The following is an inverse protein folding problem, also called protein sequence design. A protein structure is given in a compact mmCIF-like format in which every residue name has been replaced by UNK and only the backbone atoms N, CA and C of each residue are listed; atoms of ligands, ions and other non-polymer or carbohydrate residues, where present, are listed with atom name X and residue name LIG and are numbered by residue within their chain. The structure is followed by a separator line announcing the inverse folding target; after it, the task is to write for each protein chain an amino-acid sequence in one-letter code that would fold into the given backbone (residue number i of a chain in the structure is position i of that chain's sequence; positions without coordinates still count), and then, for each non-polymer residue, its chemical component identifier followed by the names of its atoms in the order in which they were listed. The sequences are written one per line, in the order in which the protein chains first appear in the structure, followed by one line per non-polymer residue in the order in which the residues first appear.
data_IF_562795154029
#
_entry.id   IF_562795154029
#
_cell.length_a   1.000
_cell.length_b   1.000
_cell.length_c   1.000
_cell.angle_alpha   90.00
_cell.angle_beta   90.00
_cell.angle_gamma   90.00
#
_symmetry.space_group_name_H-M   'P 1'
#
loop_
_entity.id
_entity.type
_entity.pdbx_description
1 polymer ?
#
# COMPACT_ATOMS: atom_id res chain seq x y z
N UNK A 1 -22.04 27.79 21.52
CA UNK A 1 -21.78 27.78 19.98
C UNK A 1 -20.69 28.64 20.42
N UNK A 2 -19.36 28.06 20.21
CA UNK A 2 -18.39 28.66 20.10
C UNK A 2 -17.56 28.05 18.50
N UNK A 3 -17.32 29.12 18.37
CA UNK A 3 -16.85 29.08 16.76
C UNK A 3 -15.50 28.03 16.54
N UNK A 4 -15.88 26.60 16.07
CA UNK A 4 -14.28 25.61 16.00
C UNK A 4 -14.30 25.92 14.59
N UNK A 5 -14.94 27.09 13.40
CA UNK A 5 -14.28 27.19 12.01
C UNK A 5 -13.43 28.15 11.80
N UNK A 6 -12.13 28.24 13.13
CA UNK A 6 -11.60 29.23 12.34
C UNK A 6 -10.20 28.33 12.75
N UNK A 7 -9.74 27.43 13.22
CA UNK A 7 -8.14 27.07 13.59
C UNK A 7 -8.19 25.81 12.02
N UNK A 8 -8.61 25.60 11.33
CA UNK A 8 -8.52 24.51 10.32
C UNK A 8 -8.04 25.27 8.80
N UNK A 9 -8.06 26.53 8.36
CA UNK A 9 -7.62 27.53 7.68
C UNK A 9 -6.09 27.02 6.96
N UNK A 10 -5.07 26.83 8.19
CA UNK A 10 -3.69 26.94 8.27
C UNK A 10 -3.42 25.59 8.49
N UNK A 11 -4.41 24.87 8.32
CA UNK A 11 -3.76 22.84 7.86
C UNK A 11 -3.11 23.34 6.62
N UNK A 12 -1.78 23.17 6.06
CA UNK A 12 -1.15 23.16 5.26
C UNK A 12 -1.16 21.70 4.53
N UNK A 13 -2.16 21.67 3.67
CA UNK A 13 -2.55 20.38 3.16
C UNK A 13 -1.46 19.83 2.47
N UNK A 14 -0.65 20.29 2.10
CA UNK A 14 0.74 19.85 1.44
C UNK A 14 1.55 19.11 2.78
N UNK A 15 1.49 18.95 3.23
CA UNK A 15 1.92 18.23 4.75
C UNK A 15 1.68 16.66 5.14
N UNK A 16 0.94 16.14 4.16
CA UNK A 16 0.18 15.15 4.44
C UNK A 16 0.60 13.73 3.65
N UNK A 17 1.80 14.25 2.62
CA UNK A 17 2.87 12.97 2.68
C UNK A 17 4.14 12.48 3.08
N UNK A 18 4.46 11.11 3.62
CA UNK A 18 5.48 10.60 3.82
C UNK A 18 6.78 11.53 3.54
N UNK A 19 6.17 11.66 2.16
CA UNK A 19 7.57 11.82 0.93
C UNK A 19 7.92 13.56 0.69
N UNK A 20 6.87 14.46 1.00
CA UNK A 20 7.15 15.89 1.35
C UNK A 20 7.73 16.03 2.64
N UNK A 21 7.50 15.43 3.71
CA UNK A 21 8.28 15.88 4.80
C UNK A 21 9.88 15.71 4.76
N UNK A 22 10.28 14.88 4.24
CA UNK A 22 11.85 14.71 3.67
C UNK A 22 12.10 15.90 3.03
N UNK A 23 11.45 16.49 2.57
CA UNK A 23 12.16 17.85 1.22
C UNK A 23 11.93 19.14 2.04
N UNK A 24 11.96 19.16 3.18
CA UNK A 24 11.32 20.83 3.87
C UNK A 24 12.32 21.39 4.62
N UNK A 25 13.97 21.09 4.61
CA UNK A 25 15.12 21.37 4.78
C UNK A 25 15.66 22.39 3.92
N UNK A 26 15.47 24.07 4.46
CA UNK A 26 15.66 25.02 3.61
C UNK A 26 16.69 25.49 3.13
N UNK A 27 16.69 26.13 1.93
CA UNK A 27 18.07 25.76 0.91
C UNK A 27 19.06 26.76 1.53
N UNK A 28 19.92 26.29 1.80
CA UNK A 28 21.45 26.98 2.34
C UNK A 28 22.43 26.16 2.27
N UNK A 29 23.34 25.89 1.58
CA UNK A 29 24.42 25.09 1.03
C UNK A 29 24.82 24.05 0.26
N UNK A 30 25.17 23.86 -0.94
CA UNK A 30 25.78 22.61 -1.34
C UNK A 30 24.58 22.33 -2.46
N UNK A 31 24.51 22.95 -4.00
CA UNK A 31 23.51 22.14 -4.84
C UNK A 31 24.82 21.11 -5.29
N UNK A 32 25.73 20.65 -4.66
CA UNK A 32 26.74 19.47 -5.45
C UNK A 32 26.70 18.25 -4.12
N UNK A 33 25.86 17.99 -3.22
CA UNK A 33 25.12 16.82 -2.82
C UNK A 33 23.93 16.20 -3.32
N UNK A 34 23.34 16.89 -3.77
CA UNK A 34 21.86 16.30 -4.42
C UNK A 34 21.95 14.92 -5.96
N UNK A 35 22.98 15.97 -7.02
CA UNK A 35 23.11 15.59 -8.12
C UNK A 35 24.26 14.18 -7.65
N UNK A 36 24.71 14.03 -6.43
CA UNK A 36 25.81 12.96 -5.85
C UNK A 36 24.23 11.68 -5.78
N UNK A 37 23.38 11.87 -5.04
CA UNK A 37 22.28 10.98 -4.45
C UNK A 37 21.57 10.37 -5.90
N UNK A 38 21.01 11.19 -6.93
CA UNK A 38 20.25 11.40 -8.03
C UNK A 38 21.37 10.17 -8.83
N UNK A 39 22.48 10.18 -8.91
CA UNK A 39 23.49 9.41 -9.70
C UNK A 39 23.77 8.02 -8.87
N UNK A 40 23.36 8.07 -7.77
CA UNK A 40 23.69 6.28 -6.68
C UNK A 40 22.57 6.18 -7.31
N UNK A 41 21.35 6.24 -7.14
CA UNK A 41 20.30 5.56 -7.90
C UNK A 41 19.68 5.20 -9.30
N UNK A 42 20.39 5.82 -10.66
CA UNK A 42 20.91 5.57 -11.52
C UNK A 42 21.88 4.47 -11.63
N UNK A 43 22.48 4.53 -10.65
CA UNK A 43 23.78 3.47 -10.71
C UNK A 43 23.58 2.32 -10.21
N UNK A 44 22.40 2.22 -9.28
CA UNK A 44 21.73 1.07 -9.24
C UNK A 44 20.76 0.27 -10.11
N UNK A 45 20.25 0.90 -10.43
CA UNK A 45 19.54 0.70 -11.75
C UNK A 45 20.72 0.01 -12.84
N UNK A 46 21.42 0.37 -13.21
CA UNK A 46 22.22 -0.20 -14.59
C UNK A 46 23.53 -1.25 -13.80
N UNK A 47 23.45 -1.09 -12.69
CA UNK A 47 24.15 -2.72 -12.07
C UNK A 47 23.21 -3.92 -12.04
N UNK A 48 22.23 -3.82 -11.92
CA UNK A 48 21.03 -4.75 -11.52
C UNK A 48 20.78 -5.48 -12.97
N UNK A 49 20.39 -4.56 -14.21
CA UNK A 49 20.50 -5.24 -15.78
C UNK A 49 21.88 -6.13 -16.51
N UNK A 50 23.44 -5.84 -15.46
CA UNK A 50 24.44 -6.27 -15.51
C UNK A 50 24.92 -7.86 -14.80
N UNK A 51 24.16 -7.82 -13.79
CA UNK A 51 24.03 -9.17 -12.90
C UNK A 51 23.21 -10.34 -13.64
N UNK A 52 21.87 -9.95 -14.30
CA UNK A 52 21.30 -10.90 -14.50
C UNK A 52 21.39 -11.79 -15.65
N UNK A 53 22.63 -11.56 -16.40
CA UNK A 53 23.62 -12.19 -17.69
C UNK A 53 24.35 -13.18 -17.42
N UNK A 54 24.93 -12.97 -16.31
CA UNK A 54 26.41 -13.72 -16.05
C UNK A 54 25.54 -15.49 -14.80
N UNK A 55 24.57 -15.07 -14.51
CA UNK A 55 24.38 -16.45 -13.59
C UNK A 55 23.40 -18.06 -14.16
N UNK A 56 23.48 -17.91 -15.39
CA UNK A 56 22.85 -19.05 -15.93
C UNK A 56 24.01 -20.14 -16.48
N UNK A 57 24.58 -20.85 -15.58
CA UNK A 57 25.23 -22.11 -15.31
C UNK A 57 25.96 -22.51 -14.21
N UNK A 58 25.53 -22.81 -13.47
CA UNK A 58 25.90 -24.04 -12.55
C UNK A 58 24.84 -24.63 -11.35
N UNK A 59 24.04 -25.39 -12.17
CA UNK A 59 23.25 -26.69 -11.10
C UNK A 59 24.06 -27.67 -10.58
N UNK A 60 24.94 -27.34 -9.37
CA UNK A 60 24.90 -28.79 -9.04
C UNK A 60 24.10 -28.99 -7.01
N UNK A 61 23.49 -29.88 -7.59
CA UNK A 61 22.38 -30.13 -6.30
C UNK A 61 22.89 -30.23 -4.73
N UNK A 62 23.06 -30.02 -4.02
CA UNK A 62 23.22 -30.66 -2.47
C UNK A 62 21.98 -30.21 -1.79
N UNK A 63 21.47 -31.91 -1.76
CA UNK A 63 20.24 -31.86 -0.56
C UNK A 63 20.16 -31.68 0.86
N UNK A 64 19.61 -30.66 1.37
CA UNK A 64 20.04 -30.89 3.05
C UNK A 64 18.35 -30.93 3.75
N UNK A 65 18.93 -32.22 4.59
CA UNK A 65 17.28 -32.59 4.65
C UNK A 65 17.37 -31.88 6.06
N UNK A 66 16.17 -30.92 6.24
CA UNK A 66 15.38 -30.32 7.08
C UNK A 66 14.08 -31.03 7.55
N UNK A 67 14.44 -32.27 8.07
CA UNK A 67 13.52 -32.72 9.14
C UNK A 67 12.19 -31.51 9.53
N UNK A 68 11.05 -31.15 8.92
CA UNK A 68 9.96 -30.98 9.44
C UNK A 68 8.92 -31.68 9.67
N UNK A 69 8.95 -31.97 11.05
CA UNK A 69 7.65 -32.64 11.63
C UNK A 69 6.29 -32.05 11.32
N UNK A 70 5.54 -31.72 10.69
CA UNK A 70 4.23 -31.30 10.87
C UNK A 70 3.86 -32.42 9.58
N UNK A 71 2.84 -33.54 9.55
CA UNK A 71 2.40 -34.07 9.18
C UNK A 71 0.74 -33.62 9.53
N UNK A 72 0.13 -32.96 8.86
CA UNK A 72 -1.42 -32.53 8.79
C UNK A 72 -1.51 -32.76 7.66
N UNK A 73 -1.83 -34.46 6.90
CA UNK A 73 -2.56 -34.30 6.38
C UNK A 73 -4.07 -33.91 6.29
N UNK A 74 -4.56 -32.74 7.02
CA UNK A 74 -6.07 -31.80 6.96
C UNK A 74 -6.16 -31.50 5.99
N UNK A 75 -7.53 -31.41 5.57
CA UNK A 75 -8.26 -30.20 4.57
C UNK A 75 -7.94 -29.01 5.06
N UNK A 76 -7.20 -27.75 4.22
CA UNK A 76 -6.38 -26.98 4.04
C UNK A 76 -7.78 -25.96 5.16
N UNK A 77 -9.06 -26.33 4.88
CA UNK A 77 -9.96 -25.43 5.99
C UNK A 77 -10.18 -25.69 7.08
N UNK A 78 -9.47 -26.55 7.62
CA UNK A 78 -9.89 -27.28 8.85
C UNK A 78 -8.35 -26.38 10.01
N UNK A 79 -8.54 -25.13 10.14
CA UNK A 79 -7.56 -24.81 10.77
C UNK A 79 -7.95 -23.91 11.62
N UNK A 80 -6.80 -24.10 13.46
CA UNK A 80 -7.54 -23.66 14.26
C UNK A 80 -7.23 -21.89 14.59
N UNK A 81 -8.30 -21.33 15.06
CA UNK A 81 -9.27 -20.20 14.62
C UNK A 81 -8.23 -19.47 16.39
N UNK A 82 -7.45 -18.56 15.97
CA UNK A 82 -7.16 -17.90 17.21
C UNK A 82 -8.17 -16.91 18.01
N UNK A 83 -8.45 -17.06 19.64
CA UNK A 83 -9.33 -16.41 19.73
C UNK A 83 -9.38 -15.27 20.22
N UNK A 84 -8.52 -14.77 20.05
CA UNK A 84 -7.30 -13.35 20.37
C UNK A 84 -7.65 -12.21 19.05
N UNK A 85 -7.97 -13.57 17.78
CA UNK A 85 -7.96 -12.05 16.18
C UNK A 85 -9.14 -12.57 15.66
N UNK A 86 -10.21 -11.28 15.85
CA UNK A 86 -11.66 -11.05 15.99
C UNK A 86 -11.33 -10.16 14.15
N UNK A 87 -12.51 -10.67 13.19
CA UNK A 87 -13.17 -9.57 12.13
C UNK A 87 -13.35 -8.48 12.87
N UNK A 88 -12.39 -7.10 13.12
CA UNK A 88 -12.43 -5.63 13.48
C UNK A 88 -11.97 -5.07 12.27
N UNK A 89 -10.84 -5.14 11.45
CA UNK A 89 -10.45 -4.62 10.31
C UNK A 89 -11.71 -4.46 8.62
N UNK A 90 -11.87 -3.18 8.06
CA UNK A 90 -12.95 -3.57 6.89
C UNK A 90 -11.50 -4.27 5.59
N UNK A 91 -10.69 -4.10 6.10
CA UNK A 91 -9.23 -4.52 4.90
C UNK A 91 -8.26 -4.50 5.53
N UNK A 92 -7.07 -5.20 5.14
CA UNK A 92 -5.47 -4.95 5.23
C UNK A 92 -4.42 -5.16 4.09
N UNK A 93 -3.96 -4.35 4.33
CA UNK A 93 -2.81 -4.04 3.51
C UNK A 93 -1.62 -5.22 3.14
N UNK A 94 -1.73 -5.68 2.35
CA UNK A 94 -0.53 -6.82 1.89
C UNK A 94 0.04 -7.20 1.20
N UNK A 95 1.81 -7.39 1.28
CA UNK A 95 2.42 -7.74 0.50
C UNK A 95 2.86 -8.69 0.94
N UNK A 96 2.98 -10.13 -0.01
CA UNK A 96 3.31 -11.88 0.28
C UNK A 96 4.85 -11.31 0.83
N UNK A 97 5.55 -11.72 1.63
CA UNK A 97 7.21 -11.66 2.11
C UNK A 97 7.58 -12.76 0.65
N UNK A 98 8.65 -12.10 0.06
CA UNK A 98 9.42 -13.05 -1.28
C UNK A 98 8.42 -12.18 -2.20
N UNK A 99 7.91 -11.46 -2.35
CA UNK A 99 6.86 -10.88 -3.99
C UNK A 99 7.63 -9.89 -4.23
N UNK A 100 8.76 -9.08 -4.51
CA UNK A 100 9.54 -8.38 -4.94
C UNK A 100 10.54 -9.17 -6.06
N UNK A 101 11.17 -8.89 -7.31
CA UNK A 101 11.28 -9.32 -8.10
C UNK A 101 12.95 -9.64 -7.47
N UNK A 102 13.78 -8.75 -6.71
CA UNK A 102 15.05 -9.17 -6.55
C UNK A 102 14.92 -9.73 -5.55
N UNK A 103 13.88 -10.25 -4.46
CA UNK A 103 13.81 -11.43 -3.86
C UNK A 103 13.37 -12.71 -4.44
N UNK A 104 13.82 -12.83 -5.88
CA UNK A 104 13.77 -14.24 -6.42
C UNK A 104 11.99 -14.46 -6.37
N UNK A 105 11.28 -14.03 -6.10
CA UNK A 105 9.98 -14.40 -5.91
C UNK A 105 9.53 -15.36 -4.78
N UNK A 106 10.04 -15.60 -3.68
CA UNK A 106 10.00 -16.83 -2.94
C UNK A 106 8.82 -16.55 -1.84
N UNK A 107 7.90 -16.20 -1.86
CA UNK A 107 6.63 -16.21 -1.35
C UNK A 107 5.70 -17.94 -1.62
N UNK A 108 4.89 -17.78 -0.50
CA UNK A 108 4.87 -19.07 -0.11
C UNK A 108 2.72 -19.30 -0.23
N UNK A 109 2.65 -20.41 -0.57
CA UNK A 109 0.50 -20.14 -0.08
C UNK A 109 0.61 -20.71 1.28
N UNK A 110 1.48 -21.06 2.21
CA UNK A 110 1.11 -21.30 3.56
C UNK A 110 1.15 -19.88 4.24
N UNK A 111 1.58 -18.74 3.68
CA UNK A 111 1.28 -17.61 4.41
C UNK A 111 0.07 -16.76 4.25
N UNK A 112 -0.98 -17.09 3.97
CA UNK A 112 -2.34 -16.16 3.25
C UNK A 112 -3.06 -16.12 4.70
N UNK A 113 -4.29 -15.28 4.33
CA UNK A 113 -4.86 -14.89 5.39
C UNK A 113 -6.32 -13.99 5.55
N UNK A 114 -7.10 -13.99 6.26
CA UNK A 114 -8.41 -13.38 6.30
C UNK A 114 -9.16 -12.10 6.22
N UNK A 115 -10.24 -12.16 5.92
CA UNK A 115 -10.39 -10.74 5.28
C UNK A 115 -9.99 -9.73 4.18
N UNK A 116 -10.89 -8.53 3.90
CA UNK A 116 -10.02 -7.90 2.39
C UNK A 116 -8.96 -7.71 2.83
N UNK A 117 -8.59 -7.75 1.35
CA UNK A 117 -6.96 -7.48 1.16
C UNK A 117 -6.77 -7.01 0.59
N UNK A 118 -5.68 -5.83 0.26
CA UNK A 118 -5.33 -5.27 -1.17
C UNK A 118 -3.87 -5.49 -1.03
N UNK A 119 -3.60 -5.74 -2.52
CA UNK A 119 -2.35 -6.22 -2.81
C UNK A 119 -2.01 -4.56 -3.90
N UNK A 120 -0.45 -4.73 -3.68
CA UNK A 120 0.33 -3.92 -4.72
C UNK A 120 0.45 -3.81 -6.10
N UNK A 121 0.85 -5.14 -6.12
CA UNK A 121 1.21 -5.29 -7.49
C UNK A 121 0.58 -7.43 -7.82
N UNK A 122 1.31 -7.56 -8.67
CA UNK A 122 0.41 -8.97 -9.33
C UNK A 122 2.11 -9.77 -9.95
N UNK A 123 3.48 -9.53 -9.81
CA UNK A 123 4.26 -9.81 -9.60
C UNK A 123 4.75 -11.12 -9.17
N UNK A 124 5.72 -11.66 -9.04
CA UNK A 124 5.63 -13.00 -8.53
C UNK A 124 4.64 -13.65 -8.22
N UNK A 125 3.32 -13.73 -8.84
CA UNK A 125 2.35 -14.59 -8.58
C UNK A 125 1.16 -14.60 -7.67
N UNK A 126 1.99 -13.19 -6.97
CA UNK A 126 1.30 -13.09 -5.51
C UNK A 126 -0.76 -13.09 -5.61
N UNK A 127 -1.08 -12.41 -6.76
CA UNK A 127 -2.47 -12.42 -6.57
C UNK A 127 -3.17 -13.83 -6.88
N UNK A 128 -2.09 -14.53 -7.72
CA UNK A 128 -2.36 -16.58 -7.73
C UNK A 128 -2.39 -16.87 -6.18
N UNK A 129 -1.25 -16.33 -5.52
CA UNK A 129 -1.08 -17.22 -4.41
C UNK A 129 -2.39 -16.92 -3.90
N UNK A 130 -2.74 -15.88 -3.27
CA UNK A 130 -3.97 -15.37 -2.71
C UNK A 130 -5.23 -16.00 -2.67
N UNK A 131 -5.45 -15.98 -4.09
CA UNK A 131 -6.72 -16.43 -4.43
C UNK A 131 -6.72 -17.91 -4.73
N UNK A 132 -5.84 -19.10 -4.45
CA UNK A 132 -5.38 -20.25 -4.51
C UNK A 132 -5.79 -20.83 -2.93
N UNK A 133 -5.35 -20.14 -1.66
CA UNK A 133 -5.24 -20.06 -0.73
C UNK A 133 -6.56 -19.52 -0.09
N UNK A 134 -7.25 -18.55 -0.72
CA UNK A 134 -8.48 -18.34 -0.49
C UNK A 134 -9.48 -19.27 -0.64
N UNK A 135 -9.41 -19.95 -1.87
CA UNK A 135 -10.20 -21.49 -2.42
C UNK A 135 -10.02 -22.73 -1.73
N UNK A 136 -8.72 -22.60 -1.29
CA UNK A 136 -7.90 -24.07 -0.33
C UNK A 136 -9.02 -23.69 0.84
N UNK A 137 -8.64 -22.47 1.80
CA UNK A 137 -8.78 -22.11 2.65
C UNK A 137 -10.75 -21.97 2.98
N UNK A 138 -11.34 -21.56 1.92
CA UNK A 138 -12.96 -21.60 2.19
C UNK A 138 -12.83 -20.28 2.68
N UNK A 139 -11.87 -19.24 3.07
CA UNK A 139 -12.22 -18.08 4.06
C UNK A 139 -12.93 -17.39 2.76
N UNK A 140 -14.06 -16.49 3.52
CA UNK A 140 -14.76 -15.50 2.89
C UNK A 140 -14.16 -14.06 2.66
N UNK A 141 -13.10 -13.96 1.59
CA UNK A 141 -12.34 -13.06 1.65
C UNK A 141 -12.39 -12.10 0.44
N UNK A 142 -12.24 -10.85 0.24
CA UNK A 142 -12.36 -10.08 -1.11
C UNK A 142 -10.75 -9.32 -1.05
N UNK A 143 -11.00 -9.76 -2.57
CA UNK A 143 -9.31 -8.91 -2.47
C UNK A 143 -8.56 -8.14 -3.59
N UNK A 144 -8.61 -7.08 -3.64
CA UNK A 144 -8.09 -5.65 -4.31
C UNK A 144 -7.00 -6.12 -5.00
N UNK A 145 -6.76 -6.70 -6.48
CA UNK A 145 -5.45 -7.14 -7.26
C UNK A 145 -4.80 -5.62 -6.97
N UNK A 146 -3.49 -5.28 -7.06
CA UNK A 146 -2.53 -4.39 -7.52
C UNK A 146 -2.16 -4.81 -8.77
N UNK A 147 -2.06 -3.51 -9.65
CA UNK A 147 -0.99 -3.08 -10.72
C UNK A 147 -0.18 -2.08 -10.35
N UNK A 148 1.29 -2.57 -10.33
CA UNK A 148 2.19 -1.44 -9.76
C UNK A 148 2.73 -0.67 -10.87
N UNK A 149 2.42 0.36 -11.40
CA UNK A 149 3.21 1.35 -12.52
C UNK A 149 4.16 2.05 -11.73
N UNK A 150 4.91 2.22 -12.74
CA UNK A 150 6.31 3.14 -12.85
C UNK A 150 6.38 4.04 -14.17
N UNK A 151 6.27 5.47 -13.67
CA UNK A 151 6.45 6.82 -14.64
C UNK A 151 8.33 6.27 -15.53
N UNK A 152 8.89 5.70 -15.33
CA UNK A 152 10.81 5.13 -15.60
C UNK A 152 10.61 4.20 -16.57
N UNK A 153 10.17 3.00 -16.63
CA UNK A 153 10.40 2.12 -16.87
C UNK A 153 9.67 1.89 -18.47
N UNK A 154 8.95 2.95 -19.02
CA UNK A 154 8.18 2.72 -20.54
C UNK A 154 7.37 1.87 -20.36
N UNK A 155 6.76 1.67 -19.25
CA UNK A 155 5.26 1.01 -18.99
C UNK A 155 5.70 -0.66 -18.99
N UNK A 156 6.98 -1.70 -18.90
CA UNK A 156 7.10 -2.55 -18.59
C UNK A 156 6.61 -3.13 -17.59
N UNK A 157 6.81 -2.80 -16.39
CA UNK A 157 6.15 -3.55 -15.01
C UNK A 157 4.61 -3.42 -15.30
N UNK A 158 3.74 -2.11 -16.00
CA UNK A 158 2.23 -2.47 -16.02
C UNK A 158 1.61 -3.40 -16.82
N UNK A 159 2.31 -3.52 -17.60
CA UNK A 159 2.35 -4.35 -19.29
C UNK A 159 2.19 -5.89 -18.26
N UNK A 160 2.90 -6.32 -17.68
CA UNK A 160 3.42 -7.63 -16.83
C UNK A 160 2.72 -8.04 -16.19
N UNK A 161 2.45 -6.81 -15.71
CA UNK A 161 1.18 -7.30 -14.55
C UNK A 161 0.07 -7.15 -14.05
N UNK A 162 -0.51 -6.38 -16.07
CA UNK A 162 -1.63 -6.10 -16.43
C UNK A 162 -1.70 -8.14 -17.00
N UNK A 163 -0.91 -8.44 -17.83
CA UNK A 163 -1.25 -9.72 -18.29
C UNK A 163 -1.15 -10.83 -17.25
N UNK A 164 -0.27 -10.70 -16.08
CA UNK A 164 -0.67 -11.71 -15.09
C UNK A 164 -1.88 -11.82 -14.20
N UNK A 165 -2.57 -10.35 -14.28
CA UNK A 165 -3.72 -10.35 -13.97
C UNK A 165 -5.07 -10.75 -14.47
N UNK A 166 -4.80 -10.68 -16.19
CA UNK A 166 -5.60 -10.96 -16.96
C UNK A 166 -5.64 -12.67 -16.56
N UNK A 167 -4.40 -13.49 -16.65
CA UNK A 167 -4.22 -14.97 -16.57
C UNK A 167 -5.11 -15.47 -15.01
N UNK A 168 -4.64 -14.78 -14.08
CA UNK A 168 -5.46 -14.60 -12.68
C UNK A 168 -6.73 -14.91 -12.74
N UNK A 169 -7.27 -13.79 -13.36
CA UNK A 169 -8.62 -13.85 -13.42
C UNK A 169 -9.59 -15.00 -14.27
N UNK A 170 -8.65 -15.59 -15.38
CA UNK A 170 -9.33 -16.44 -16.08
C UNK A 170 -9.34 -17.80 -15.27
N UNK A 171 -8.06 -17.82 -14.46
CA UNK A 171 -8.10 -19.21 -13.71
C UNK A 171 -9.01 -19.25 -12.55
N UNK A 172 -8.82 -17.96 -11.65
CA UNK A 172 -9.90 -18.03 -10.47
C UNK A 172 -11.36 -17.27 -10.55
N UNK A 173 -11.53 -16.95 -11.79
CA UNK A 173 -12.97 -16.15 -11.76
C UNK A 173 -12.86 -14.67 -11.25
N UNK A 174 -13.91 -14.23 -10.87
CA UNK A 174 -14.33 -12.95 -10.18
C UNK A 174 -15.02 -13.02 -8.78
N UNK A 175 -15.11 -14.08 -8.14
CA UNK A 175 -16.20 -14.23 -7.21
C UNK A 175 -15.44 -13.60 -6.13
N UNK A 176 -13.95 -13.66 -5.98
CA UNK A 176 -13.15 -12.79 -4.77
C UNK A 176 -12.54 -11.92 -4.97
N UNK A 177 -12.77 -10.98 -6.02
CA UNK A 177 -12.05 -9.97 -6.64
C UNK A 177 -12.89 -8.31 -6.52
N UNK A 178 -12.59 -7.42 -5.38
CA UNK A 178 -13.40 -6.35 -5.43
C UNK A 178 -12.69 -5.34 -6.40
N UNK A 179 -11.85 -5.49 -7.26
CA UNK A 179 -11.38 -4.69 -7.97
C UNK A 179 -10.27 -4.46 -8.41
N UNK A 180 -8.96 -3.69 -9.15
CA UNK A 180 -8.00 -3.73 -9.76
C UNK A 180 -7.64 -2.27 -9.67
N UNK A 181 -6.07 -2.26 -8.72
CA UNK A 181 -5.83 -0.60 -8.85
C UNK A 181 -4.68 -0.63 -9.21
N UNK A 182 -4.82 -0.15 -10.19
CA UNK A 182 -3.88 0.84 -11.13
C UNK A 182 -2.90 1.32 -11.10
N UNK A 183 -2.07 1.40 -10.39
CA UNK A 183 -0.75 2.55 -9.67
C UNK A 183 -0.99 2.04 -8.08
N UNK A 184 -0.03 2.89 -7.53
CA UNK A 184 0.27 3.09 -6.16
C UNK A 184 1.15 4.12 -5.80
N UNK A 185 1.01 5.31 -5.29
CA UNK A 185 2.04 6.67 -5.38
C UNK A 185 2.10 6.81 -6.54
N UNK A 186 1.64 6.82 -7.80
CA UNK A 186 2.18 7.56 -9.19
C UNK A 186 2.02 8.74 -9.30
N UNK A 187 1.17 9.60 -8.75
CA UNK A 187 0.95 10.92 -9.51
C UNK A 187 1.91 11.36 -7.67
N UNK A 188 1.79 11.13 -6.43
CA UNK A 188 3.53 11.38 -5.77
C UNK A 188 4.61 11.27 -6.03
N UNK A 189 4.94 10.37 -6.58
CA UNK A 189 6.65 10.17 -7.40
C UNK A 189 6.66 11.03 -8.69
N UNK A 190 5.57 10.81 -9.69
CA UNK A 190 5.95 11.54 -10.52
C UNK A 190 6.12 13.32 -10.66
N UNK A 191 4.76 13.61 -9.54
CA UNK A 191 4.91 14.96 -9.50
C UNK A 191 5.96 15.45 -8.99
N UNK A 192 6.55 15.20 -7.83
CA UNK A 192 7.63 15.56 -6.80
C UNK A 192 9.06 15.11 -7.78
N UNK A 193 9.10 14.14 -8.57
CA UNK A 193 10.13 13.75 -9.17
C UNK A 193 10.51 15.19 -10.57
N UNK A 194 9.33 16.10 -10.67
CA UNK A 194 9.78 17.05 -11.54
C UNK A 194 10.01 18.83 -10.44
N UNK A 195 9.95 18.33 -9.20
CA UNK A 195 10.55 19.23 -8.49
C UNK A 195 9.07 20.42 -7.80
N UNK A 196 8.36 19.14 -8.30
CA UNK A 196 6.69 20.16 -7.55
C UNK A 196 5.95 19.67 -6.69
N UNK A 197 4.51 20.21 -6.17
CA UNK A 197 3.74 19.49 -5.45
C UNK A 197 2.80 19.98 -6.38
N UNK A 198 2.39 20.75 -6.81
CA UNK A 198 0.96 21.20 -7.44
C UNK A 198 0.29 19.37 -8.38
N UNK A 199 -0.56 19.12 -7.70
CA UNK A 199 -1.55 18.32 -8.65
C UNK A 199 -2.13 18.37 -9.78
N UNK A 200 -2.32 19.74 -9.40
CA UNK A 200 -3.95 20.43 -10.33
C UNK A 200 -2.76 21.03 -11.71
N UNK A 201 -1.37 21.23 -11.32
CA UNK A 201 -0.84 21.94 -12.70
C UNK A 201 -0.72 21.13 -13.71
N UNK A 202 0.47 21.42 -15.18
CA UNK A 202 0.86 20.88 -15.76
C UNK A 202 1.61 19.60 -15.65
N UNK A 203 2.45 19.60 -14.22
CA UNK A 203 2.69 18.03 -14.20
C UNK A 203 1.71 16.89 -13.61
N UNK A 204 1.17 17.65 -12.87
CA UNK A 204 0.13 16.52 -12.11
C UNK A 204 -1.11 16.26 -13.29
N UNK A 205 -1.61 17.25 -14.05
CA UNK A 205 -2.45 16.93 -15.29
C UNK A 205 -1.53 16.07 -16.30
N UNK A 206 -0.58 15.74 -16.20
CA UNK A 206 0.41 15.19 -17.44
C UNK A 206 0.54 13.46 -16.80
N UNK A 207 0.85 13.90 -14.71
CA UNK A 207 1.08 12.14 -14.44
C UNK A 207 -0.72 11.67 -14.32
N UNK A 208 -1.63 12.06 -14.66
CA UNK A 208 -3.30 12.12 -14.14
C UNK A 208 -3.17 11.21 -16.20
N UNK A 209 -2.47 11.70 -16.87
CA UNK A 209 -3.15 11.25 -18.71
C UNK A 209 -2.16 10.09 -18.66
N UNK A 210 -0.98 10.27 -17.95
CA UNK A 210 -0.32 8.31 -17.79
C UNK A 210 -1.10 7.44 -17.04
N UNK A 211 -1.61 7.94 -16.08
CA UNK A 211 -2.09 6.77 -15.04
C UNK A 211 -3.54 6.54 -15.79
N UNK A 212 -3.97 7.35 -16.32
CA UNK A 212 -5.20 7.52 -17.28
C UNK A 212 -5.31 6.19 -18.13
N UNK A 213 -4.13 6.16 -18.91
CA UNK A 213 -3.72 5.59 -20.22
C UNK A 213 -3.93 3.87 -19.67
N UNK A 214 -2.98 3.81 -18.67
CA UNK A 214 -3.23 2.72 -18.30
C UNK A 214 -4.35 1.62 -17.88
N UNK A 215 -4.99 2.66 -17.19
CA UNK A 215 -6.69 2.11 -16.30
C UNK A 215 -7.36 2.08 -17.67
N UNK A 216 -7.21 3.00 -18.95
CA UNK A 216 -8.31 3.06 -20.14
C UNK A 216 -8.03 1.37 -20.79
N UNK A 217 -6.50 1.36 -20.41
CA UNK A 217 -6.00 -0.04 -21.44
C UNK A 217 -6.37 -1.25 -20.35
N UNK A 218 -6.55 -1.27 -18.88
CA UNK A 218 -6.78 -2.39 -17.87
C UNK A 218 -8.08 -2.20 -18.55
N UNK A 219 -9.31 -1.80 -18.16
CA UNK A 219 -10.40 -1.92 -18.49
C UNK A 219 -10.58 -2.56 -20.25
N UNK A 220 -9.81 -2.10 -21.01
CA UNK A 220 -10.02 -3.08 -22.44
C UNK A 220 -9.59 -3.94 -22.33
N UNK A 221 -8.70 -4.51 -21.70
CA UNK A 221 -8.32 -6.04 -21.10
C UNK A 221 -9.64 -7.26 -20.21
N UNK A 222 -9.65 -6.40 -19.52
CA UNK A 222 -11.23 -6.80 -19.06
C UNK A 222 -12.60 -7.11 -19.72
N UNK A 223 -12.41 -6.00 -20.86
CA UNK A 223 -13.73 -6.41 -21.94
C UNK A 223 -13.21 -7.45 -22.76
N UNK A 224 -11.97 -7.65 -23.27
CA UNK A 224 -11.33 -8.49 -24.16
C UNK A 224 -12.07 -10.31 -23.83
N UNK A 225 -11.86 -10.39 -22.45
CA UNK A 225 -12.35 -11.35 -21.73
C UNK A 225 -13.59 -11.59 -20.80
N UNK A 226 -14.52 -10.33 -21.17
CA UNK A 226 -15.92 -10.18 -21.16
C UNK A 226 -16.20 -10.26 -19.33
N UNK A 227 -15.32 -10.29 -18.80
CA UNK A 227 -15.61 -9.76 -17.46
C UNK A 227 -15.90 -7.67 -16.71
N UNK A 228 -16.59 -7.58 -16.43
CA UNK A 228 -16.57 -5.96 -15.52
C UNK A 228 -16.48 -6.23 -13.95
N UNK A 229 -15.10 -5.56 -14.30
CA UNK A 229 -14.69 -5.31 -12.42
C UNK A 229 -14.47 -3.98 -12.22
N UNK A 230 -14.38 -3.14 -11.24
CA UNK A 230 -14.26 -2.07 -10.79
C UNK A 230 -12.79 -2.18 -11.13
N UNK A 231 -12.06 -0.65 -11.60
CA UNK A 231 -11.14 0.19 -12.11
C UNK A 231 -10.92 1.32 -11.85
N UNK A 232 -9.70 0.97 -10.24
CA UNK A 232 -9.77 2.22 -9.36
C UNK A 232 -7.97 2.55 -9.04
N UNK A 233 -7.69 3.62 -8.51
CA UNK A 233 -6.16 3.86 -8.73
C UNK A 233 -5.80 4.17 -6.94
N UNK A 234 -4.78 4.01 -6.54
CA UNK A 234 -4.34 4.43 -5.23
C UNK A 234 -3.43 5.38 -5.56
N UNK A 235 -2.91 6.47 -4.31
CA UNK A 235 -2.63 7.48 -4.30
C UNK A 235 -1.76 8.13 -3.12
N UNK A 236 -1.40 8.46 -2.51
CA UNK A 236 -0.92 9.55 -1.78
C UNK A 236 -2.13 10.35 -1.47
N UNK A 237 -3.07 10.73 -0.41
CA UNK A 237 -4.09 11.55 -0.40
C UNK A 237 -4.01 12.84 -0.73
N UNK A 238 -2.71 13.55 -0.61
CA UNK A 238 -2.67 14.92 -0.96
C UNK A 238 -2.47 15.13 -2.23
N UNK A 239 -2.49 13.78 -2.91
CA UNK A 239 -2.25 14.14 -4.24
C UNK A 239 -3.43 13.68 -5.73
N UNK A 240 -4.26 13.36 -5.17
CA UNK A 240 -5.50 13.08 -5.95
C UNK A 240 -6.01 14.55 -7.04
N UNK A 241 -6.43 14.61 -7.68
CA UNK A 241 -7.24 15.63 -8.96
C UNK A 241 -8.21 15.00 -9.72
N UNK A 242 -9.08 16.01 -9.75
CA UNK A 242 -10.39 16.27 -10.65
C UNK A 242 -10.18 15.03 -11.78
N UNK A 243 -9.20 15.51 -12.75
CA UNK A 243 -9.09 14.42 -13.96
C UNK A 243 -8.73 12.76 -13.50
N UNK A 244 -7.79 12.88 -12.80
CA UNK A 244 -7.80 11.07 -12.40
C UNK A 244 -8.87 10.36 -12.02
N UNK A 245 -9.75 11.36 -10.64
CA UNK A 245 -10.91 10.46 -10.34
C UNK A 245 -11.62 10.61 -11.30
N UNK A 246 -12.13 11.38 -12.00
CA UNK A 246 -13.20 11.74 -13.00
C UNK A 246 -13.02 9.78 -14.33
N UNK A 247 -12.10 9.23 -13.91
CA UNK A 247 -11.44 8.49 -14.98
C UNK A 247 -11.33 6.82 -13.96
N UNK A 248 -11.79 6.78 -12.99
CA UNK A 248 -11.77 5.70 -12.42
C UNK A 248 -13.23 5.65 -11.72
N UNK A 249 -13.21 4.00 -11.53
CA UNK A 249 -14.50 3.42 -10.70
C UNK A 249 -14.42 3.85 -9.19
N UNK A 250 -13.47 3.51 -8.72
CA UNK A 250 -13.32 4.21 -7.25
C UNK A 250 -11.42 4.58 -6.97
N UNK A 251 -11.48 5.17 -5.96
CA UNK A 251 -10.33 5.78 -5.13
C UNK A 251 -9.74 5.67 -4.12
N UNK A 252 -8.36 4.85 -4.23
CA UNK A 252 -8.04 4.93 -2.48
C UNK A 252 -6.60 5.46 -1.72
N UNK A 253 -6.88 6.28 -1.06
CA UNK A 253 -6.13 7.50 -0.16
C UNK A 253 -4.77 6.47 0.68
N UNK A 254 -4.05 7.11 0.72
CA UNK A 254 -3.04 6.58 1.76
C UNK A 254 -2.74 7.86 2.30
N UNK A 255 -3.53 7.48 3.80
CA UNK A 255 -3.70 8.68 4.46
C UNK A 255 -2.60 8.13 6.57
N UNK A 256 -1.93 8.29 6.03
CA UNK A 256 -0.73 8.51 7.17
C UNK A 256 -0.63 9.27 8.74
N UNK A 257 -1.17 9.79 9.89
CA UNK A 257 -1.32 10.59 10.74
C UNK A 257 0.17 10.37 11.45
N UNK A 258 0.94 9.74 10.99
CA UNK A 258 2.25 9.58 11.29
C UNK A 258 3.10 10.70 11.04
N UNK A 259 3.01 10.97 9.10
CA UNK A 259 3.75 11.55 8.42
C UNK A 259 2.99 13.01 8.61
N UNK A 260 1.57 13.16 8.76
CA UNK A 260 1.20 14.24 9.24
C UNK A 260 1.60 15.03 10.42
N UNK A 261 2.48 14.68 11.16
CA UNK A 261 3.53 15.67 12.67
C UNK A 261 2.57 15.63 13.59
N UNK A 262 1.09 14.64 13.71
CA UNK A 262 -0.18 14.38 14.70
C UNK A 262 0.29 13.27 16.20
N UNK A 263 0.02 13.97 17.27
CA UNK A 263 0.06 13.36 18.46
C UNK A 263 -0.55 11.86 17.86
N UNK A 264 -0.85 11.10 18.78
CA UNK A 264 -1.19 9.56 18.60
C UNK A 264 -2.75 10.02 19.21
N UNK A 265 -2.92 10.44 20.44
CA UNK A 265 -4.62 11.17 20.78
C UNK A 265 -4.88 11.06 19.69
N UNK A 266 -4.35 12.54 18.83
CA UNK A 266 -5.27 13.33 17.80
C UNK A 266 -5.30 12.59 16.23
N UNK A 267 -4.51 11.45 16.59
CA UNK A 267 -4.25 10.35 15.03
C UNK A 267 -5.41 10.13 14.20
N UNK A 268 -6.48 9.17 15.06
CA UNK A 268 -7.49 8.95 14.73
C UNK A 268 -8.63 10.22 14.29
N UNK A 269 -8.99 10.82 14.41
CA UNK A 269 -9.56 12.22 14.29
C UNK A 269 -8.72 12.84 12.85
N UNK A 270 -7.97 13.39 13.35
CA UNK A 270 -6.87 13.86 11.80
C UNK A 270 -6.87 13.08 10.64
N UNK A 271 -6.75 11.50 10.56
CA UNK A 271 -7.30 10.88 9.85
C UNK A 271 -8.65 11.03 8.93
N UNK A 272 -10.07 10.84 9.56
CA UNK A 272 -10.48 10.88 9.51
C UNK A 272 -11.43 12.40 8.35
N UNK A 273 -10.84 13.22 9.24
CA UNK A 273 -10.53 14.91 9.18
C UNK A 273 -10.30 14.93 7.37
N UNK A 274 -8.71 13.98 7.50
CA UNK A 274 -8.00 14.25 6.24
C UNK A 274 -8.86 13.86 5.19
N UNK A 275 -9.10 12.18 4.97
CA UNK A 275 -9.71 11.76 4.20
C UNK A 275 -10.86 12.64 3.87
N UNK A 276 -12.08 12.60 4.70
CA UNK A 276 -13.01 13.55 4.15
C UNK A 276 -12.55 14.77 3.36
N UNK A 277 -11.66 15.74 3.46
CA UNK A 277 -11.47 17.22 3.29
C UNK A 277 -10.35 16.93 2.22
N UNK A 278 -9.56 16.12 1.38
CA UNK A 278 -8.87 16.08 0.37
C UNK A 278 -8.95 14.91 -0.60
N UNK A 279 -9.90 13.81 -0.19
CA UNK A 279 -10.23 13.14 -0.98
C UNK A 279 -11.81 12.38 -1.15
N UNK A 280 -12.36 12.43 -0.22
CA UNK A 280 -14.05 12.75 -0.40
C UNK A 280 -14.65 13.64 -1.04
N UNK A 281 -14.36 15.15 -0.48
CA UNK A 281 -14.45 16.22 -1.10
C UNK A 281 -14.42 16.81 -2.65
N UNK A 282 -13.34 16.06 -3.31
CA UNK A 282 -12.96 15.94 -4.71
C UNK A 282 -13.54 14.97 -5.42
N UNK A 283 -13.69 14.17 -4.86
CA UNK A 283 -14.74 12.83 -5.43
C UNK A 283 -15.57 12.89 -6.11
N UNK A 284 -16.52 14.13 -5.06
CA UNK A 284 -17.83 14.40 -4.75
C UNK A 284 -18.18 15.79 -5.70
N UNK A 285 -16.95 16.55 -6.47
CA UNK A 285 -17.42 17.54 -7.08
C UNK A 285 -16.64 17.31 -8.76
N UNK A 286 -16.46 15.59 -8.86
CA UNK A 286 -16.39 14.75 -10.00
C UNK A 286 -17.76 13.84 -10.69
N UNK A 287 -18.15 13.99 -11.84
CA UNK A 287 -19.74 13.51 -12.22
C UNK A 287 -19.80 12.28 -12.03
N UNK A 288 -18.75 11.42 -11.95
CA UNK A 288 -18.62 9.58 -11.27
C UNK A 288 -18.70 9.62 -10.10
N UNK A 289 -18.57 10.48 -9.25
CA UNK A 289 -18.20 10.56 -7.87
C UNK A 289 -17.64 8.97 -7.43
N UNK A 290 -16.48 8.71 -7.83
CA UNK A 290 -15.79 7.52 -7.46
C UNK A 290 -15.80 7.21 -6.18
N UNK A 291 -16.58 5.77 -5.50
CA UNK A 291 -16.16 5.73 -4.16
C UNK A 291 -14.58 5.72 -3.77
N UNK A 292 -14.60 6.46 -2.82
CA UNK A 292 -12.87 6.70 -1.93
C UNK A 292 -13.01 5.58 -0.55
N UNK A 293 -11.80 5.08 -0.78
CA UNK A 293 -10.90 4.21 0.29
C UNK A 293 -10.23 4.53 1.11
N UNK A 294 -9.61 4.72 2.22
CA UNK A 294 -8.49 5.07 3.04
C UNK A 294 -7.90 3.44 2.52
N UNK A 295 -6.86 3.62 1.57
CA UNK A 295 -5.74 2.62 1.16
C UNK A 295 -5.16 2.03 2.19
N UNK A 296 -4.35 3.13 3.23
CA UNK A 296 -3.48 2.62 3.89
C UNK A 296 -3.50 3.89 5.23
N UNK A 297 -3.76 3.25 6.32
CA UNK A 297 -3.55 3.65 6.95
C UNK A 297 -2.93 2.92 8.58
N UNK A 298 -2.50 3.39 9.47
CA UNK A 298 -1.67 2.45 10.65
C UNK A 298 -1.03 3.29 11.52
N UNK A 299 -0.24 2.77 12.40
CA UNK A 299 0.69 3.80 13.12
C UNK A 299 2.28 2.55 13.03
N UNK A 300 3.30 3.29 12.79
CA UNK A 300 4.85 2.09 13.65
C UNK A 300 5.15 2.13 14.40
N UNK A 301 6.08 0.95 14.76
CA UNK A 301 6.20 0.46 16.01
C UNK A 301 7.43 0.75 16.60
N UNK A 302 8.42 1.10 15.84
CA UNK A 302 9.42 1.22 16.15
C UNK A 302 10.46 1.88 14.74
N UNK A 303 11.44 2.27 14.94
CA UNK A 303 12.69 2.79 13.96
C UNK A 303 13.70 2.21 14.15
N UNK A 304 13.91 2.17 13.03
CA UNK A 304 15.65 1.22 12.57
C UNK A 304 16.59 2.38 13.48
N UNK A 305 16.83 3.39 14.23
CA UNK A 305 16.96 4.49 14.52
C UNK A 305 16.88 5.61 15.62
N UNK A 306 16.98 5.88 16.52
CA UNK A 306 16.50 6.62 17.22
C UNK A 306 15.75 8.67 16.74
N UNK A 307 16.98 8.65 15.88
CA UNK A 307 16.57 9.98 15.44
C UNK A 307 15.03 10.46 14.34
N UNK A 308 14.69 8.83 13.83
CA UNK A 308 13.83 9.03 13.55
C UNK A 308 12.52 8.24 14.03
N UNK A 309 12.41 7.82 15.10
CA UNK A 309 11.72 6.81 15.77
C UNK A 309 10.66 8.26 16.34
N UNK A 310 10.95 9.44 15.99
CA UNK A 310 10.01 10.52 15.87
C UNK A 310 9.57 11.17 15.15
N UNK A 311 8.73 11.73 14.91
CA UNK A 311 7.71 12.28 13.62
C UNK A 311 7.05 13.89 14.29
N UNK A 312 7.83 15.08 14.34
CA UNK A 312 7.17 15.94 15.54
C UNK A 312 6.84 15.39 16.57
N UNK A 313 4.71 15.28 16.68
CA UNK A 313 4.16 14.92 17.72
C UNK A 313 4.17 13.54 17.57
N UNK A 314 4.45 12.77 16.68
CA UNK A 314 4.29 11.36 16.23
C UNK A 314 5.72 10.60 17.29
N UNK A 315 5.65 9.70 18.05
CA UNK A 315 5.91 8.74 18.17
C UNK A 315 5.84 7.35 17.84
N UNK A 316 6.48 6.28 17.61
CA UNK A 316 6.50 5.15 16.85
C UNK A 316 6.85 4.18 18.00
N UNK A 317 5.73 3.40 18.66
CA UNK A 317 6.17 2.31 19.85
C UNK A 317 4.76 1.45 19.28
N UNK A 318 4.35 0.21 20.10
CA UNK A 318 3.87 -0.71 20.57
C UNK A 318 2.22 -0.15 21.11
N UNK A 319 2.88 0.82 22.08
CA UNK A 319 1.94 1.55 22.99
C UNK A 319 1.14 2.56 22.26
N UNK A 320 1.47 3.25 21.35
CA UNK A 320 0.65 4.44 20.26
C UNK A 320 0.33 3.64 19.29
N UNK A 321 0.27 2.34 18.40
CA UNK A 321 0.07 1.60 18.24
C UNK A 321 -1.12 1.14 18.40
N UNK A 322 -1.23 0.56 19.68
CA UNK A 322 -2.39 0.07 20.64
C UNK A 322 -3.55 0.94 20.79
N UNK A 323 -2.94 2.53 20.99
CA UNK A 323 -4.20 3.58 20.94
C UNK A 323 -4.77 3.77 19.75
N UNK A 324 -4.30 4.12 18.16
CA UNK A 324 -4.41 3.79 17.32
C UNK A 324 -5.78 2.60 16.72
N UNK A 325 -4.96 1.71 17.14
CA UNK A 325 -6.22 0.44 17.07
C UNK A 325 -7.51 0.81 18.23
N UNK A 326 -7.09 1.18 18.83
CA UNK A 326 -8.38 1.55 20.19
C UNK A 326 -9.28 2.54 19.85
N UNK A 327 -8.69 3.59 18.82
CA UNK A 327 -9.32 4.75 18.90
C UNK A 327 -9.56 4.97 16.75
N UNK A 328 -8.69 4.26 15.87
CA UNK A 328 -9.35 4.63 15.02
C UNK A 328 -10.19 3.63 14.00
N UNK A 329 -10.21 2.28 14.82
CA UNK A 329 -11.02 0.68 14.24
C UNK A 329 -12.18 1.03 14.04
N UNK A 330 -12.50 1.06 15.33
CA UNK A 330 -13.83 0.78 15.79
C UNK A 330 -14.82 2.42 15.57
N UNK A 331 -14.11 3.54 15.45
CA UNK A 331 -14.60 4.90 14.85
C UNK A 331 -14.95 4.67 13.10
N UNK A 332 -14.08 4.42 12.49
CA UNK A 332 -13.70 3.54 11.60
C UNK A 332 -14.89 3.31 10.98
N UNK A 333 -15.44 2.18 11.51
CA UNK A 333 -16.28 1.28 11.15
C UNK A 333 -17.75 1.55 11.55
N UNK A 334 -18.08 2.46 12.81
CA UNK A 334 -19.10 2.98 13.02
C UNK A 334 -19.54 4.59 11.94
N UNK A 335 -18.59 4.74 11.45
CA UNK A 335 -18.58 5.91 10.39
C UNK A 335 -19.23 5.40 9.41
N UNK A 336 -18.57 3.82 8.72
CA UNK A 336 -18.85 3.81 7.74
C UNK A 336 -17.56 4.11 6.40
N UNK A 337 -16.27 4.41 7.29
CA UNK A 337 -15.31 4.81 6.40
C UNK A 337 -14.48 3.04 6.14
N UNK A 338 -14.37 2.91 4.60
CA UNK A 338 -13.75 1.65 4.36
C UNK A 338 -12.24 1.93 4.05
N UNK A 339 -11.58 1.15 5.03
CA UNK A 339 -10.06 1.41 5.10
C UNK A 339 -9.67 0.08 5.07
N UNK A 340 -8.15 -0.02 4.60
CA UNK A 340 -6.82 -1.23 5.12
C UNK A 340 -6.01 -0.74 5.76
N UNK A 341 -5.73 -1.37 6.93
CA UNK A 341 -5.16 -1.03 7.91
C UNK A 341 -3.24 -1.38 7.44
N UNK A 342 -2.70 -0.73 7.70
CA UNK A 342 -1.26 -0.57 7.08
C UNK A 342 -0.51 -0.70 8.59
N UNK A 343 -0.01 -2.09 8.45
CA UNK A 343 0.04 -3.22 7.19
C UNK A 343 0.02 -4.53 8.10
N UNK A 344 -0.08 -5.60 6.92
CA UNK A 344 0.00 -6.72 7.46
C UNK A 344 1.15 -7.19 8.63
N UNK A 345 2.33 -7.27 8.06
CA UNK A 345 3.42 -8.03 8.70
C UNK A 345 4.62 -6.33 8.90
N UNK A 346 5.74 -6.73 9.31
CA UNK A 346 6.57 -6.01 9.54
C UNK A 346 7.35 -6.23 8.31
N UNK A 347 7.78 -5.36 8.25
CA UNK A 347 8.91 -5.98 6.31
C UNK A 347 10.46 -5.06 6.07
N UNK A 348 10.88 -6.07 6.98
CA UNK A 348 12.82 -5.77 6.94
C UNK A 348 12.59 -5.00 5.56
N UNK A 349 13.01 -5.36 4.60
CA UNK A 349 13.56 -5.09 3.21
C UNK A 349 12.92 -3.50 3.46
N UNK A 350 11.64 -2.99 3.73
CA UNK A 350 11.54 -1.92 3.52
C UNK A 350 12.58 -0.82 4.54
N UNK A 351 13.10 -1.58 5.90
CA UNK A 351 13.75 -0.97 6.59
C UNK A 351 15.32 -0.66 5.93
N UNK A 352 15.34 -1.84 5.14
CA UNK A 352 17.25 -1.80 4.28
C UNK A 352 16.80 -1.37 3.35
N UNK A 353 15.95 -0.68 3.11
CA UNK A 353 15.69 0.25 1.39
C UNK A 353 16.09 1.30 1.55
N UNK A 354 14.77 1.85 2.73
CA UNK A 354 14.42 3.13 2.98
C UNK A 354 15.13 3.60 3.99
N UNK A 355 14.97 3.12 5.39
CA UNK A 355 15.23 3.43 6.84
C UNK A 355 14.34 3.60 7.77
N UNK A 356 14.75 4.62 8.68
CA UNK A 356 13.67 4.97 9.56
C UNK A 356 12.64 3.88 10.24
N UNK A 357 10.85 4.25 10.19
CA UNK A 357 10.22 3.70 10.19
C UNK A 357 9.61 2.69 9.48
N UNK A 358 10.09 2.71 8.39
CA UNK A 358 9.23 1.94 6.77
C UNK A 358 9.32 0.66 7.05
N UNK A 359 10.19 -0.40 7.52
CA UNK A 359 9.74 -1.82 8.46
C UNK A 359 9.12 -2.24 9.31
N UNK A 360 8.32 -1.32 9.65
CA UNK A 360 7.93 -1.33 11.23
C UNK A 360 6.09 -1.16 11.29
N UNK A 361 5.38 -1.51 10.31
CA UNK A 361 3.98 -0.93 10.40
C UNK A 361 3.28 -2.27 10.45
N UNK A 362 3.83 -3.48 10.32
CA UNK A 362 2.93 -4.51 10.64
C UNK A 362 2.33 -4.60 12.05
N UNK A 363 1.05 -4.96 11.89
CA UNK A 363 0.41 -5.40 12.87
C UNK A 363 0.61 -6.81 13.62
N UNK A 364 1.43 -7.54 12.54
CA UNK A 364 2.39 -9.16 13.32
C UNK A 364 4.02 -8.40 13.22
N UNK A 365 4.54 -8.84 13.45
CA UNK A 365 6.15 -9.01 13.41
C UNK A 365 6.08 -9.78 12.33
N UNK A 366 7.58 -9.79 11.31
CA UNK A 366 7.82 -10.84 10.18
C UNK A 366 7.89 -12.39 10.91
N UNK A 367 8.01 -12.73 11.69
CA UNK A 367 7.89 -14.41 12.59
C UNK A 367 6.37 -14.40 12.25
N UNK A 368 5.42 -13.54 11.94
CA UNK A 368 3.77 -13.36 12.79
C UNK A 368 3.38 -14.27 13.21
N UNK A 369 3.85 -13.76 15.04
CA UNK A 369 3.49 -12.93 15.90
C UNK A 369 2.50 -11.97 16.17
N UNK A 370 1.76 -12.09 16.39
CA UNK A 370 0.88 -10.42 16.67
C UNK A 370 1.78 -9.75 17.41
N UNK A 371 2.21 -8.61 17.67
CA UNK A 371 2.74 -7.40 18.42
C UNK A 371 2.24 -7.68 19.56
N UNK A 372 2.47 -7.04 20.85
CA UNK A 372 2.06 -7.00 21.99
C UNK A 372 0.43 -5.67 21.82
N UNK A 373 -0.58 -6.09 21.23
CA UNK A 373 -1.28 -5.49 20.77
C UNK A 373 -2.67 -6.28 21.07
N UNK A 374 -3.89 -5.63 21.36
CA UNK A 374 -4.94 -6.34 21.43
C UNK A 374 -5.75 -6.14 20.27
N UNK A 375 -6.66 -6.98 19.25
CA UNK A 375 -7.31 -6.32 18.28
C UNK A 375 -8.63 -5.88 19.06
N UNK A 376 -8.98 -4.66 18.96
CA UNK A 376 -10.47 -4.32 19.46
C UNK A 376 -11.42 -4.62 18.59
N UNK A 377 -12.43 -5.30 19.74
CA UNK A 377 -14.03 -5.37 19.45
C UNK A 377 -14.93 -4.40 19.28
N UNK A 378 -15.34 -4.38 18.18
CA UNK A 378 -16.46 -3.14 17.64
C UNK A 378 -17.62 -3.71 17.87
N UNK A 379 -18.28 -2.57 18.60
CA UNK A 379 -19.64 -3.20 19.02
C UNK A 379 -20.61 -2.91 17.64
#
# INVERSE_FOLDING_TARGET
MHNIDREWEDADATKASPWAAGAREKPNKSRRCWVGVALLIAGAVAGIVAGVLVSRNNSSSSKSNLASNSSSSGDPSDFDKDENLHVSFYGIAYTPAGSQLDANCGNSLDDVIKDRVRLYGADCNQSALVLEAVQQTKVNLTVWLGNYVSATDGGEAYERQRDTIKEVIQTYGTDHIGGITVGNEFMLNYVESQGTDDVTGTVGTTAAEMLITNITDTRSMLSDISVDLPVGTADAGAYFNEKLLSSVDYGMANVHPWFGDVSIDDAATWTWQFFQTNDVSISDEVDNKPQMYIAETGWPTKSSNTSTETNGASEASEANLQIFLDTFVCQANANGTEYFFFEFFDEEWKDETYGGVEGWWGLFNSDRTLKNVTIPVCS
#
